data_IF_796653653713
#
_entry.id   IF_796653653713
#
_cell.length_a   1.000
_cell.length_b   1.000
_cell.length_c   1.000
_cell.angle_alpha   90.00
_cell.angle_beta   90.00
_cell.angle_gamma   90.00
#
_symmetry.space_group_name_H-M   'P 1'
#
loop_
_entity.id
_entity.type
_entity.pdbx_description
1 polymer ?
#
# COMPACT_ATOMS: atom_id res chain seq x y z
N UNK A 1 -10.44 24.07 1.82
CA UNK A 1 -10.99 22.44 1.39
C UNK A 1 -10.84 22.38 0.14
N UNK A 2 -10.79 20.90 0.03
CA UNK A 2 -10.81 20.42 -1.21
C UNK A 2 -12.21 20.05 -1.55
N UNK A 3 -12.75 20.24 -3.22
CA UNK A 3 -13.92 19.86 -3.47
C UNK A 3 -13.76 18.28 -3.44
N UNK A 4 -14.88 17.54 -3.51
CA UNK A 4 -15.06 15.81 -3.48
C UNK A 4 -14.48 15.67 -4.73
N UNK A 5 -14.57 15.97 -5.87
CA UNK A 5 -13.83 15.89 -7.07
C UNK A 5 -12.24 15.74 -6.55
N UNK A 6 -11.64 17.17 -6.22
CA UNK A 6 -10.16 17.15 -5.93
C UNK A 6 -9.93 15.88 -4.97
N UNK A 7 -10.54 15.88 -3.94
CA UNK A 7 -10.46 14.70 -3.21
C UNK A 7 -10.41 13.40 -3.25
N UNK A 8 -11.05 13.01 -4.44
CA UNK A 8 -11.33 11.69 -5.22
C UNK A 8 -9.55 11.73 -6.11
N UNK A 9 -9.59 12.46 -6.85
CA UNK A 9 -8.58 12.79 -8.12
C UNK A 9 -7.12 12.79 -6.66
N UNK A 10 -6.69 12.92 -6.07
CA UNK A 10 -5.65 13.12 -5.26
C UNK A 10 -5.49 11.76 -4.40
N UNK A 11 -6.77 10.83 -3.80
CA UNK A 11 -7.07 9.55 -3.46
C UNK A 11 -6.34 8.24 -4.46
N UNK A 12 -7.04 9.02 -5.93
CA UNK A 12 -7.06 7.98 -7.29
C UNK A 12 -5.23 8.16 -7.71
N UNK A 13 -4.70 9.29 -7.48
CA UNK A 13 -3.30 9.60 -7.76
C UNK A 13 -2.11 8.90 -6.90
N UNK A 14 -2.61 8.78 -5.66
CA UNK A 14 -2.02 8.16 -4.54
C UNK A 14 -1.84 6.66 -4.98
N UNK A 15 -3.20 5.85 -5.21
CA UNK A 15 -3.64 4.66 -5.21
C UNK A 15 -2.74 3.87 -6.72
N UNK A 16 -2.80 5.16 -7.72
CA UNK A 16 -1.67 4.91 -9.11
C UNK A 16 -0.26 4.44 -8.59
N UNK A 17 0.24 5.65 -8.04
CA UNK A 17 1.52 5.67 -7.20
C UNK A 17 1.74 4.03 -6.69
N UNK A 18 1.13 3.74 -5.83
CA UNK A 18 1.06 2.44 -4.97
C UNK A 18 0.96 0.76 -5.88
N UNK A 19 -0.21 1.01 -6.29
CA UNK A 19 -0.14 0.32 -7.61
C UNK A 19 1.44 0.19 -8.23
N UNK A 20 2.05 0.95 -8.51
CA UNK A 20 3.25 0.68 -9.08
C UNK A 20 4.21 0.22 -8.06
N UNK A 21 4.47 0.82 -6.85
CA UNK A 21 5.28 -0.02 -5.95
C UNK A 21 4.66 -1.39 -5.34
N UNK A 22 3.59 -1.94 -5.55
CA UNK A 22 2.65 -3.58 -5.53
C UNK A 22 3.37 -4.47 -6.55
N UNK A 23 3.45 -3.54 -8.37
CA UNK A 23 3.81 -4.09 -8.95
C UNK A 23 5.29 -4.93 -8.80
N UNK A 24 6.36 -3.91 -8.47
CA UNK A 24 7.50 -4.22 -8.14
C UNK A 24 7.64 -5.21 -7.09
N UNK A 25 6.63 -5.18 -6.32
CA UNK A 25 7.18 -6.33 -5.02
C UNK A 25 6.61 -7.38 -5.50
N UNK A 26 5.51 -7.58 -6.28
CA UNK A 26 4.94 -8.33 -6.85
C UNK A 26 6.02 -9.53 -7.54
N UNK A 27 6.79 -8.75 -8.70
CA UNK A 27 7.99 -9.25 -9.54
C UNK A 27 9.16 -9.71 -8.35
N UNK A 28 8.97 -9.59 -7.10
CA UNK A 28 10.69 -9.53 -6.30
C UNK A 28 9.77 -10.66 -5.35
N UNK A 29 8.28 -10.97 -5.25
CA UNK A 29 8.14 -12.16 -4.41
C UNK A 29 7.59 -13.08 -5.59
N UNK A 30 7.71 -12.81 -6.35
CA UNK A 30 7.89 -14.53 -7.53
C UNK A 30 9.18 -15.04 -7.60
N UNK A 31 9.94 -13.81 -7.77
CA UNK A 31 12.01 -14.19 -7.90
C UNK A 31 12.23 -14.85 -6.24
N UNK A 32 11.24 -14.57 -5.25
CA UNK A 32 12.24 -14.94 -4.00
C UNK A 32 12.10 -16.63 -3.59
N UNK A 33 13.02 -17.00 -3.40
CA UNK A 33 13.11 -18.26 -2.54
C UNK A 33 11.80 -18.67 -1.31
N UNK A 34 11.58 -19.94 -1.13
CA UNK A 34 10.22 -20.21 -0.51
C UNK A 34 9.86 -19.61 0.61
N UNK A 35 11.08 -19.86 1.38
CA UNK A 35 10.58 -19.00 3.14
C UNK A 35 10.56 -17.78 2.52
N UNK A 36 10.66 -17.04 2.00
CA UNK A 36 11.19 -15.23 1.63
C UNK A 36 9.64 -15.15 1.06
N UNK A 37 9.69 -15.48 -0.13
CA UNK A 37 7.93 -15.93 -0.98
C UNK A 37 6.72 -15.90 -0.07
N UNK A 38 6.92 -17.07 0.92
CA UNK A 38 5.60 -16.64 1.90
C UNK A 38 5.50 -15.28 2.72
N UNK A 39 6.95 -14.86 3.25
CA UNK A 39 6.81 -13.80 3.53
C UNK A 39 6.31 -12.49 3.16
N UNK A 40 6.66 -12.26 1.49
CA UNK A 40 6.16 -11.38 0.64
C UNK A 40 4.89 -12.21 0.40
N UNK A 41 4.61 -12.63 0.18
CA UNK A 41 2.98 -13.49 0.09
C UNK A 41 2.03 -12.59 0.88
N UNK A 42 2.66 -13.27 2.04
CA UNK A 42 1.68 -12.44 3.18
C UNK A 42 1.44 -10.77 3.25
N UNK A 43 2.34 -9.97 2.85
CA UNK A 43 2.35 -8.67 3.20
C UNK A 43 1.25 -8.38 1.88
N UNK A 44 1.62 -8.99 0.59
CA UNK A 44 0.95 -8.16 -0.72
C UNK A 44 -0.70 -8.83 -0.13
N UNK A 45 -0.65 -9.76 0.40
CA UNK A 45 -2.52 -9.91 0.56
C UNK A 45 -3.26 -9.50 1.52
N UNK A 46 -1.95 -8.64 2.61
CA UNK A 46 -2.36 -7.80 3.35
C UNK A 46 -3.19 -6.43 2.67
N UNK A 47 -1.73 -5.77 2.02
CA UNK A 47 -2.02 -4.68 0.86
C UNK A 47 -3.35 -4.72 0.01
N UNK A 48 -3.55 -6.42 -0.42
CA UNK A 48 -4.43 -6.17 -1.22
C UNK A 48 -5.92 -6.24 -0.74
N UNK A 49 -6.16 -6.56 0.44
CA UNK A 49 -7.21 -6.66 1.50
C UNK A 49 -7.85 -5.64 1.62
N UNK A 50 -6.86 -4.30 1.98
CA UNK A 50 -6.73 -2.66 2.66
C UNK A 50 -7.34 -2.21 1.17
N UNK A 51 -6.83 -2.29 -0.19
CA UNK A 51 -6.94 -2.41 -1.01
C UNK A 51 -8.18 -2.49 -1.55
N UNK A 52 -8.67 -3.32 -1.55
CA UNK A 52 -10.10 -3.22 -1.86
C UNK A 52 -10.92 -3.03 -1.12
N UNK A 53 -10.96 -2.89 0.66
CA UNK A 53 -11.41 -2.00 1.30
C UNK A 53 -11.74 -0.24 1.02
N UNK A 54 -10.78 0.15 0.69
CA UNK A 54 -10.57 1.37 0.32
C UNK A 54 -11.03 1.72 -1.28
N UNK A 55 -10.31 0.87 -2.21
CA UNK A 55 -11.51 1.05 -3.10
C UNK A 55 -13.17 1.27 -2.89
N UNK A 56 -13.48 0.34 -2.38
CA UNK A 56 -15.27 0.00 -2.19
C UNK A 56 -15.90 1.53 -1.45
N UNK A 57 -14.59 1.85 -0.16
CA UNK A 57 -15.15 3.00 0.70
C UNK A 57 -14.95 4.23 -0.59
N UNK A 58 -14.50 4.27 -1.40
CA UNK A 58 -13.98 5.83 -2.47
C UNK A 58 -15.38 5.34 -3.38
N UNK A 59 -15.13 4.19 -3.65
CA UNK A 59 -17.01 4.20 -4.64
C UNK A 59 -17.92 4.17 -4.64
N UNK A 60 -18.22 4.01 -2.65
CA UNK A 60 -19.43 4.66 -2.30
C UNK A 60 -19.35 6.03 -2.35
N UNK A 61 -18.45 6.41 -2.13
CA UNK A 61 -18.03 8.33 -1.89
C UNK A 61 -18.65 8.92 -3.07
N UNK A 62 -18.24 8.37 -4.27
CA UNK A 62 -18.35 8.95 -5.50
C UNK A 62 -19.59 9.00 -5.60
N UNK A 63 -21.11 8.20 -5.59
CA UNK A 63 -22.09 7.49 -5.57
C UNK A 63 -22.93 8.25 -4.96
N UNK A 64 -22.56 9.12 -4.05
CA UNK A 64 -23.76 9.86 -2.53
C UNK A 64 -23.81 11.27 -3.16
N UNK A 65 -24.83 12.01 -2.76
CA UNK A 65 -25.30 13.27 -2.94
C UNK A 65 -24.26 13.77 -1.77
N UNK A 66 -24.08 15.18 -2.24
CA UNK A 66 -22.86 16.22 -1.20
C UNK A 66 -23.52 16.15 0.08
N UNK A 67 -25.07 16.15 -0.09
CA UNK A 67 -25.04 15.69 1.45
C UNK A 67 -24.60 15.08 2.23
N UNK A 68 -24.17 13.73 2.03
CA UNK A 68 -23.96 12.59 2.53
C UNK A 68 -22.53 12.72 2.91
N UNK A 69 -21.54 13.06 1.68
CA UNK A 69 -20.15 12.79 1.55
C UNK A 69 -19.22 13.24 2.45
N UNK A 70 -19.96 14.23 3.31
CA UNK A 70 -18.67 14.75 4.19
C UNK A 70 -18.84 13.84 5.40
N UNK A 71 -20.30 12.35 5.59
CA UNK A 71 -19.90 11.30 6.42
C UNK A 71 -19.15 10.48 5.92
N UNK A 72 -19.51 10.11 4.65
CA UNK A 72 -19.09 8.80 3.97
C UNK A 72 -16.81 9.17 4.07
N UNK A 73 -17.04 10.55 3.64
CA UNK A 73 -15.26 10.79 3.59
C UNK A 73 -14.48 10.41 4.74
N UNK A 74 -15.40 10.40 6.54
CA UNK A 74 -14.52 9.98 7.03
C UNK A 74 -14.11 8.00 7.04
N UNK A 75 -15.24 7.14 6.83
CA UNK A 75 -14.93 6.51 6.41
C UNK A 75 -13.86 5.73 5.04
N UNK A 76 -13.76 6.82 4.21
CA UNK A 76 -12.80 6.26 3.16
C UNK A 76 -11.45 7.10 3.50
N UNK A 77 -11.37 8.16 4.74
CA UNK A 77 -10.26 8.68 4.80
C UNK A 77 -9.38 7.62 6.22
N UNK A 78 -10.61 6.65 6.80
CA UNK A 78 -9.88 5.87 8.00
C UNK A 78 -9.54 4.55 7.56
N UNK A 79 -10.07 3.95 5.87
CA UNK A 79 -9.67 2.87 5.16
C UNK A 79 -8.52 3.27 4.27
N UNK A 80 -8.12 4.49 3.72
CA UNK A 80 -7.12 4.84 3.16
C UNK A 80 -5.94 5.08 4.14
N UNK A 81 -6.25 5.34 5.16
CA UNK A 81 -4.89 5.06 6.43
C UNK A 81 -4.42 3.65 6.71
N UNK A 82 -5.62 2.89 7.12
CA UNK A 82 -5.16 1.55 6.87
C UNK A 82 -4.13 0.85 5.63
N UNK A 83 -4.46 1.42 4.48
CA UNK A 83 -4.00 1.09 3.34
C UNK A 83 -2.45 1.22 3.40
N UNK A 84 -2.63 3.22 3.69
CA UNK A 84 -1.06 3.76 4.18
C UNK A 84 -0.41 2.93 5.00
N UNK A 85 -0.73 2.50 5.92
CA UNK A 85 0.03 1.41 6.82
C UNK A 85 0.24 0.35 6.77
N UNK A 86 -0.71 -0.24 5.18
CA UNK A 86 0.01 -1.86 4.96
C UNK A 86 0.93 -1.50 4.08
N UNK A 87 0.76 -0.37 3.43
CA UNK A 87 2.14 -0.16 2.31
C UNK A 87 3.34 0.03 3.40
N UNK A 88 3.26 0.97 4.07
CA UNK A 88 4.41 1.03 5.02
C UNK A 88 4.65 0.36 5.54
N UNK A 89 4.21 -0.70 6.11
CA UNK A 89 4.27 -2.03 6.24
C UNK A 89 5.27 -3.00 5.59
N UNK A 90 4.63 -3.13 4.24
CA UNK A 90 5.02 -3.85 3.68
C UNK A 90 6.21 -3.35 2.32
N UNK A 91 6.71 -2.31 2.54
CA UNK A 91 7.37 -1.52 1.59
C UNK A 91 8.99 -1.90 2.58
N UNK A 92 8.71 -1.95 4.35
CA UNK A 92 9.87 -2.09 5.19
C UNK A 92 10.15 -3.60 4.65
N UNK A 93 9.53 -4.51 4.93
CA UNK A 93 9.61 -6.13 4.89
C UNK A 93 10.36 -5.97 2.87
N UNK A 94 9.40 -5.32 2.10
CA UNK A 94 10.24 -5.68 0.67
C UNK A 94 11.68 -5.14 0.50
N UNK A 95 12.06 -3.85 1.06
CA UNK A 95 13.12 -2.85 0.67
C UNK A 95 14.11 -2.89 1.10
N UNK A 96 13.81 -3.44 3.00
CA UNK A 96 14.54 -3.64 4.06
C UNK A 96 15.32 -5.24 3.76
N UNK A 97 14.23 -6.19 3.44
CA UNK A 97 14.52 -7.13 3.52
C UNK A 97 15.58 -7.48 2.27
N UNK A 98 15.59 -7.26 0.94
CA UNK A 98 16.33 -7.39 -0.13
C UNK A 98 17.73 -6.44 -1.15
N UNK A 99 18.35 -7.09 -1.02
CA UNK A 99 19.18 -8.42 -0.65
C UNK A 99 19.55 -8.60 0.97
N UNK A 100 19.01 -8.87 1.79
CA UNK A 100 19.26 -8.96 3.40
C UNK A 100 20.50 -9.60 3.39
N UNK A 101 21.26 -10.63 2.86
CA UNK A 101 22.05 -10.64 3.44
C UNK A 101 23.56 -10.08 2.82
N UNK A 102 23.18 -9.44 1.63
CA UNK A 102 24.35 -8.35 0.96
C UNK A 102 24.11 -7.01 1.58
N UNK A 103 22.84 -6.70 1.97
CA UNK A 103 23.05 -5.32 2.87
C UNK A 103 23.46 -5.37 4.34
N UNK A 104 23.39 -6.59 5.07
CA UNK A 104 24.12 -6.60 6.09
C UNK A 104 25.62 -6.76 6.42
N UNK A 105 26.02 -7.86 4.75
CA UNK A 105 27.50 -7.33 4.54
C UNK A 105 28.29 -6.13 4.67
N UNK A 106 27.33 -5.57 3.98
CA UNK A 106 27.41 -4.33 3.16
C UNK A 106 27.77 -2.67 4.40
N UNK A 107 26.46 -3.17 5.73
CA UNK A 107 26.48 -2.45 7.06
C UNK A 107 27.94 -3.22 7.89
N UNK A 108 28.19 -4.37 8.05
CA UNK A 108 28.93 -4.78 8.96
C UNK A 108 30.83 -4.34 8.41
N UNK A 109 30.77 -5.14 7.23
CA UNK A 109 31.69 -4.64 6.63
C UNK A 109 32.61 -3.77 6.57
N UNK A 110 32.24 -3.36 7.01
CA UNK A 110 33.40 -2.03 6.40
C UNK A 110 33.35 -1.96 7.35
N UNK A 111 32.75 -2.17 7.87
CA UNK A 111 33.08 -2.21 8.61
C UNK A 111 33.70 -2.43 8.99
N UNK A 112 33.66 -2.73 8.11
CA UNK A 112 33.88 -3.47 9.15
C UNK A 112 34.59 -3.55 8.73
#
# INVERSE_FOLDING_TARGET
MPTRDEYVASLKNQLDQWNLEVARWETKATAAEDELRKAYRAQLHRVEARREKALYTLKLLQGVTTAAWGDLRWGVDDAWDRLHDAMKEARSHFERAGPPAYREAARRSPHY
#
